data_IF_109917058831
#
_entry.id   IF_109917058831
#
_cell.length_a   1.000
_cell.length_b   1.000
_cell.length_c   1.000
_cell.angle_alpha   90.00
_cell.angle_beta   90.00
_cell.angle_gamma   90.00
#
_symmetry.space_group_name_H-M   'P 1'
#
loop_
_entity.id
_entity.type
_entity.pdbx_description
1 polymer ?
#
# COMPACT_ATOMS: atom_id res chain seq x y z
N UNK A 1 -8.08 28.22 -7.23
CA UNK A 1 -7.21 27.73 -6.10
C UNK A 1 -8.26 26.81 -4.61
N UNK A 2 -8.46 25.96 -4.88
CA UNK A 2 -9.25 25.15 -3.60
C UNK A 2 -9.21 25.64 -2.49
N UNK A 3 -7.87 25.94 -1.89
CA UNK A 3 -7.35 26.58 -0.82
C UNK A 3 -8.33 27.72 -0.19
N UNK A 4 -8.35 28.73 -1.37
CA UNK A 4 -8.93 30.28 -1.40
C UNK A 4 -10.48 30.13 -0.86
N UNK A 5 -10.89 28.32 -1.63
CA UNK A 5 -12.09 28.24 -1.53
C UNK A 5 -12.86 27.98 0.25
N UNK A 6 -11.73 27.00 0.44
CA UNK A 6 -12.50 26.31 1.88
C UNK A 6 -11.31 27.80 3.46
N UNK A 7 -10.53 28.79 2.65
CA UNK A 7 -9.68 29.36 3.66
C UNK A 7 -10.79 30.16 4.44
N UNK A 8 -12.17 30.83 3.95
CA UNK A 8 -13.29 31.65 4.97
C UNK A 8 -13.73 30.63 5.57
N UNK A 9 -13.92 29.22 5.58
CA UNK A 9 -14.52 28.16 6.69
C UNK A 9 -13.47 27.83 7.88
N UNK A 10 -12.29 27.90 7.30
CA UNK A 10 -11.08 27.47 7.84
C UNK A 10 -10.48 28.19 9.17
N UNK A 11 -10.37 29.84 8.23
CA UNK A 11 -9.66 30.74 9.39
C UNK A 11 -10.32 30.64 10.51
N UNK A 12 -11.74 30.93 10.33
CA UNK A 12 -12.40 31.20 11.96
C UNK A 12 -12.27 30.53 13.17
N UNK A 13 -12.36 28.98 12.57
CA UNK A 13 -12.18 28.10 13.00
C UNK A 13 -10.65 28.12 14.01
N UNK A 14 -9.67 28.25 13.49
CA UNK A 14 -8.21 27.96 13.79
C UNK A 14 -8.00 29.34 14.37
N UNK A 15 -8.50 30.43 14.35
CA UNK A 15 -8.76 31.44 15.28
C UNK A 15 -9.26 31.65 16.40
N UNK A 16 -10.25 30.50 16.51
CA UNK A 16 -10.85 30.31 17.59
C UNK A 16 -10.38 29.27 18.73
N UNK A 17 -8.56 28.72 18.04
CA UNK A 17 -8.51 27.83 18.92
C UNK A 17 -9.36 26.19 18.20
N UNK A 18 -9.88 25.95 17.69
CA UNK A 18 -10.60 24.80 17.03
C UNK A 18 -9.88 23.33 16.68
N UNK A 19 -9.38 22.34 16.94
CA UNK A 19 -8.71 21.84 16.14
C UNK A 19 -9.40 20.46 14.73
N UNK A 20 -9.05 21.27 13.69
CA UNK A 20 -9.62 21.32 12.82
C UNK A 20 -8.62 19.58 12.72
N UNK A 21 -10.17 18.70 12.46
CA UNK A 21 -9.62 17.10 11.50
C UNK A 21 -9.86 16.72 10.17
N UNK A 22 -9.29 16.25 9.31
CA UNK A 22 -9.59 15.76 7.96
C UNK A 22 -9.79 14.81 8.17
N UNK A 23 -10.64 13.88 7.36
CA UNK A 23 -10.73 12.36 7.23
C UNK A 23 -11.10 12.00 5.57
N UNK A 24 -10.82 10.64 5.25
CA UNK A 24 -11.14 10.44 4.05
C UNK A 24 -10.98 9.28 3.64
N UNK A 25 -11.22 8.50 2.63
CA UNK A 25 -11.17 7.30 2.68
C UNK A 25 -10.67 7.08 1.13
N UNK A 26 -10.25 5.97 0.90
CA UNK A 26 -9.27 5.73 -0.57
C UNK A 26 -8.37 7.23 -1.31
N UNK A 27 -9.15 7.30 -2.04
CA UNK A 27 -8.64 8.99 -3.00
C UNK A 27 -9.43 10.03 -1.88
N UNK A 28 -10.23 9.94 -1.47
CA UNK A 28 -10.34 10.94 -0.21
C UNK A 28 -9.54 11.03 1.04
N UNK A 29 -8.96 10.30 1.33
CA UNK A 29 -7.81 9.93 2.31
C UNK A 29 -6.52 10.69 1.60
N UNK A 30 -6.25 10.39 1.12
CA UNK A 30 -5.10 11.01 -0.63
C UNK A 30 -5.69 12.42 -0.34
N UNK A 31 -6.39 12.99 -0.76
CA UNK A 31 -7.28 14.23 -0.86
C UNK A 31 -6.64 15.38 0.71
N UNK A 32 -7.77 14.30 1.44
CA UNK A 32 -7.71 15.12 3.07
C UNK A 32 -5.77 15.36 3.20
N UNK A 33 -5.30 14.46 2.97
CA UNK A 33 -3.92 14.43 3.42
C UNK A 33 -2.76 15.44 2.60
N UNK A 34 -3.23 15.80 1.43
CA UNK A 34 -2.77 16.78 0.68
C UNK A 34 -3.19 17.94 0.71
N UNK A 35 -4.29 18.11 1.24
CA UNK A 35 -5.13 19.53 1.47
C UNK A 35 -4.51 20.02 3.26
N UNK A 36 -4.01 19.10 4.18
CA UNK A 36 -3.52 19.11 5.27
C UNK A 36 -1.98 19.96 5.19
N UNK A 37 -1.65 19.40 4.16
CA UNK A 37 0.21 19.34 3.92
C UNK A 37 0.07 21.15 3.22
N UNK A 38 -1.04 21.36 2.46
CA UNK A 38 -0.98 22.43 1.43
C UNK A 38 -1.74 23.55 2.59
N UNK A 39 -2.13 23.04 3.80
CA UNK A 39 -2.57 24.34 4.63
C UNK A 39 -1.62 24.10 5.38
N UNK A 40 -0.78 23.37 5.74
CA UNK A 40 0.12 23.61 6.82
C UNK A 40 1.21 24.56 6.34
N UNK A 41 1.43 24.50 4.80
CA UNK A 41 2.63 25.34 4.03
C UNK A 41 2.32 26.98 3.78
N UNK A 42 1.09 26.78 3.36
CA UNK A 42 0.24 28.11 3.60
C UNK A 42 0.35 29.13 4.51
N UNK A 43 -0.18 28.39 6.01
CA UNK A 43 -0.06 28.72 7.11
C UNK A 43 0.67 28.45 8.33
N UNK A 44 2.00 28.83 7.94
CA UNK A 44 3.55 27.77 8.84
C UNK A 44 3.16 28.25 10.45
N UNK A 45 2.74 29.79 10.94
CA UNK A 45 2.46 30.19 12.23
C UNK A 45 0.94 29.66 12.66
N UNK A 46 -0.22 29.18 12.26
CA UNK A 46 -0.96 28.78 12.41
C UNK A 46 -1.53 27.13 12.46
N UNK A 47 -0.12 26.65 12.38
CA UNK A 47 -0.09 25.44 12.00
C UNK A 47 1.16 24.32 12.73
N UNK A 48 1.80 25.57 13.66
CA UNK A 48 3.19 25.15 13.87
C UNK A 48 2.91 23.83 15.03
N UNK A 49 1.63 23.69 15.52
CA UNK A 49 1.34 23.58 16.81
C UNK A 49 0.21 22.03 16.43
N UNK A 50 1.13 20.76 15.87
CA UNK A 50 0.63 19.38 14.92
C UNK A 50 -0.95 19.30 15.89
N UNK A 51 -1.16 19.70 17.13
CA UNK A 51 -2.68 18.94 17.36
C UNK A 51 -3.54 20.13 17.01
N UNK A 52 -3.41 21.32 16.22
CA UNK A 52 -4.37 21.68 15.94
C UNK A 52 -5.05 21.34 14.40
N UNK A 53 -4.22 20.74 13.41
CA UNK A 53 -4.37 19.99 12.35
C UNK A 53 -4.62 18.23 12.68
N UNK A 54 -5.24 17.48 12.56
CA UNK A 54 -4.59 16.52 12.26
C UNK A 54 -5.84 15.17 11.01
N UNK A 55 -5.24 14.31 10.49
CA UNK A 55 -5.64 13.67 9.39
C UNK A 55 -5.95 12.06 10.38
N UNK A 56 -7.00 11.86 9.87
CA UNK A 56 -7.24 10.13 9.75
C UNK A 56 -7.57 9.51 8.54
N UNK A 57 -6.79 9.09 8.02
CA UNK A 57 -6.85 8.04 6.54
C UNK A 57 -7.16 6.94 6.67
N UNK A 58 -8.37 6.54 5.52
CA UNK A 58 -8.66 5.05 5.50
C UNK A 58 -8.16 4.98 4.17
N UNK A 59 -7.57 3.68 4.45
CA UNK A 59 -7.09 2.74 2.80
C UNK A 59 -6.66 3.52 1.82
N UNK A 60 -5.68 5.25 1.54
CA UNK A 60 -5.49 5.61 1.19
C UNK A 60 -4.25 5.08 0.12
N UNK A 61 -4.31 5.19 -1.00
CA UNK A 61 -3.24 4.82 -2.02
C UNK A 61 -1.62 5.65 -2.04
N UNK A 62 -0.66 5.10 -2.05
CA UNK A 62 0.34 5.79 -1.85
C UNK A 62 0.83 7.13 -2.70
N UNK A 63 0.81 8.50 -1.99
CA UNK A 63 0.32 9.81 -2.67
C UNK A 63 1.57 11.19 -2.42
N UNK A 64 2.70 10.41 -1.38
CA UNK A 64 3.67 11.79 -1.32
C UNK A 64 5.00 10.77 -1.28
N UNK A 65 5.87 11.45 -1.79
CA UNK A 65 7.05 10.83 -1.47
C UNK A 65 7.88 10.46 -0.42
N UNK A 66 9.07 9.97 -0.38
CA UNK A 66 9.54 9.19 0.98
C UNK A 66 9.80 10.41 2.44
N UNK A 67 10.23 11.24 1.73
CA UNK A 67 10.43 12.51 3.15
C UNK A 67 9.09 12.98 3.22
N UNK A 68 8.48 13.40 2.02
CA UNK A 68 7.16 13.98 2.79
C UNK A 68 6.17 12.96 3.22
N UNK A 69 6.07 11.99 3.37
CA UNK A 69 5.66 10.77 4.18
C UNK A 69 6.17 10.60 5.40
N UNK A 70 7.21 10.70 5.50
CA UNK A 70 7.39 10.30 6.58
C UNK A 70 7.52 11.95 7.68
N UNK A 71 7.36 13.05 6.99
CA UNK A 71 7.44 14.20 7.73
C UNK A 71 5.88 14.35 7.96
N UNK A 72 5.29 13.81 7.44
CA UNK A 72 4.01 13.66 7.50
C UNK A 72 2.79 12.82 9.11
N UNK A 73 3.97 11.91 9.66
CA UNK A 73 3.32 10.94 11.30
C UNK A 73 2.90 11.95 12.02
N UNK A 74 3.37 13.33 12.09
CA UNK A 74 3.36 14.43 12.80
C UNK A 74 1.57 14.49 13.16
N UNK A 75 0.93 14.91 11.90
CA UNK A 75 -0.56 15.27 12.13
C UNK A 75 -1.09 14.22 11.45
N UNK A 76 -0.66 13.03 10.64
CA UNK A 76 -1.63 12.15 10.07
C UNK A 76 -1.68 10.98 10.38
N UNK A 77 -2.63 10.41 10.77
CA UNK A 77 -2.50 8.86 10.80
C UNK A 77 -3.37 8.01 9.96
N UNK A 78 -2.90 6.96 9.39
CA UNK A 78 -3.38 6.27 8.44
C UNK A 78 -3.93 4.74 8.57
N UNK A 79 -4.95 4.22 8.79
CA UNK A 79 -5.52 3.48 8.73
C UNK A 79 -5.72 2.21 7.80
N UNK A 80 -4.99 0.94 7.62
CA UNK A 80 -4.82 0.02 6.54
C UNK A 80 -5.43 -1.09 7.27
N UNK A 81 -6.56 -1.60 6.06
CA UNK A 81 -6.84 -3.04 5.90
C UNK A 81 -5.59 -3.82 5.41
N UNK A 82 -4.39 -4.95 5.70
CA UNK A 82 -3.79 -5.54 5.22
C UNK A 82 -3.97 -6.53 3.94
N UNK A 83 -5.68 -6.91 3.86
CA UNK A 83 -6.21 -6.83 2.39
C UNK A 83 -6.29 -6.21 1.54
N UNK A 84 -6.17 -4.69 1.83
CA UNK A 84 -6.71 -3.54 1.10
C UNK A 84 -5.15 -3.24 0.33
N UNK A 85 -5.72 -3.49 -1.74
CA UNK A 85 -4.78 -3.26 -2.38
C UNK A 85 -4.32 -1.98 -2.52
N UNK A 86 -5.04 -1.00 -1.96
CA UNK A 86 -4.95 0.69 -2.66
C UNK A 86 -3.76 0.98 -2.48
N UNK A 87 -3.57 0.64 -0.95
CA UNK A 87 -2.20 1.29 0.04
C UNK A 87 -0.59 0.26 -0.95
N UNK A 88 -1.03 -0.47 -1.75
CA UNK A 88 -0.23 -1.49 -2.56
C UNK A 88 -0.30 -0.82 -3.96
N UNK A 89 -1.01 0.10 -4.23
CA UNK A 89 -0.83 0.59 -5.82
C UNK A 89 0.15 1.44 -6.16
N UNK A 90 1.51 1.26 -6.13
CA UNK A 90 2.87 1.85 -6.22
C UNK A 90 3.38 1.74 -7.53
N UNK A 91 3.67 2.77 -8.30
CA UNK A 91 4.67 2.08 -9.73
C UNK A 91 5.60 1.28 -9.06
N UNK A 92 6.39 1.24 -8.09
CA UNK A 92 7.45 0.22 -7.73
C UNK A 92 6.89 -0.82 -7.22
N UNK A 93 5.47 -1.28 -6.78
CA UNK A 93 4.97 -2.76 -6.77
C UNK A 93 4.89 -3.13 -8.45
N UNK A 94 4.48 -2.13 -9.45
CA UNK A 94 4.28 -2.78 -10.74
C UNK A 94 5.27 -3.41 -11.07
N UNK A 95 6.54 -2.32 -10.97
CA UNK A 95 7.60 -2.77 -11.56
C UNK A 95 8.08 -3.85 -11.18
N UNK A 96 7.97 -4.21 -9.77
CA UNK A 96 8.43 -5.33 -9.22
C UNK A 96 7.41 -6.26 -10.20
N UNK A 97 6.31 -6.91 -9.99
CA UNK A 97 5.24 -7.09 -10.86
C UNK A 97 5.80 -7.74 -12.07
N UNK A 98 6.10 -6.96 -12.98
CA UNK A 98 6.58 -6.76 -14.38
C UNK A 98 7.57 -7.44 -14.20
N UNK A 99 8.93 -7.24 -13.86
CA UNK A 99 9.82 -7.96 -13.26
C UNK A 99 10.03 -9.57 -13.22
N UNK A 100 8.91 -9.73 -12.01
CA UNK A 100 8.26 -11.13 -11.70
C UNK A 100 7.46 -11.57 -13.05
N UNK A 101 6.96 -11.17 -13.63
CA UNK A 101 6.09 -11.62 -14.81
C UNK A 101 7.10 -12.10 -16.32
N UNK A 102 8.08 -11.31 -16.31
CA UNK A 102 9.45 -11.27 -17.32
C UNK A 102 9.83 -12.60 -16.96
N UNK A 103 10.60 -13.08 -15.75
CA UNK A 103 11.07 -14.12 -15.20
C UNK A 103 9.88 -15.05 -15.41
N UNK A 104 8.94 -15.24 -14.88
CA UNK A 104 8.19 -16.31 -15.21
C UNK A 104 8.05 -16.57 -17.35
N UNK A 105 7.92 -15.74 -18.15
CA UNK A 105 8.10 -15.72 -19.26
C UNK A 105 8.75 -16.26 -20.04
N UNK A 106 10.52 -16.03 -18.91
CA UNK A 106 11.29 -16.65 -19.65
C UNK A 106 11.70 -18.03 -19.20
N UNK A 107 11.06 -18.30 -18.07
CA UNK A 107 11.33 -19.91 -17.44
C UNK A 107 10.13 -20.65 -18.77
N UNK A 108 8.94 -20.26 -18.95
CA UNK A 108 7.81 -20.60 -20.12
C UNK A 108 8.46 -20.90 -21.48
N UNK A 109 9.53 -19.94 -21.88
CA UNK A 109 10.02 -19.90 -22.99
C UNK A 109 11.04 -21.32 -23.13
N UNK A 110 11.69 -21.16 -21.91
CA UNK A 110 13.05 -22.48 -21.83
C UNK A 110 12.07 -23.81 -21.80
N UNK A 111 10.51 -23.86 -21.43
CA UNK A 111 10.19 -25.00 -21.27
C UNK A 111 9.25 -25.15 -22.70
N UNK A 112 9.84 -24.36 -23.64
CA UNK A 112 8.45 -24.37 -24.91
C UNK A 112 7.25 -24.54 -24.81
N UNK A 113 6.85 -23.63 -23.08
CA UNK A 113 5.28 -23.52 -23.15
C UNK A 113 4.87 -22.13 -23.56
N UNK A 114 5.62 -21.57 -23.90
CA UNK A 114 5.44 -20.06 -24.58
C UNK A 114 4.22 -20.07 -25.62
N UNK A 115 2.71 -19.63 -25.56
CA UNK A 115 1.79 -19.41 -26.08
C UNK A 115 1.44 -18.85 -27.07
N UNK A 116 2.27 -19.36 -28.48
CA UNK A 116 2.49 -19.28 -29.59
C UNK A 116 1.24 -19.12 -30.31
N UNK A 117 0.32 -20.43 -30.49
CA UNK A 117 -0.50 -20.95 -30.94
C UNK A 117 -1.49 -22.01 -30.10
N UNK A 118 -2.58 -22.23 -30.63
CA UNK A 118 -3.66 -22.81 -30.03
C UNK A 118 -3.61 -24.07 -29.36
N UNK A 119 -2.45 -25.14 -29.57
CA UNK A 119 -2.00 -26.15 -29.02
C UNK A 119 -1.03 -25.69 -27.88
N UNK A 120 -0.39 -24.96 -28.03
CA UNK A 120 0.60 -24.02 -26.76
C UNK A 120 -0.03 -23.74 -25.14
N UNK A 121 -1.60 -23.12 -26.24
CA UNK A 121 -2.21 -22.61 -24.55
C UNK A 121 -3.28 -23.72 -24.40
N UNK A 122 -3.42 -25.08 -25.08
CA UNK A 122 -3.82 -25.42 -24.71
C UNK A 122 -3.37 -26.10 -23.50
N UNK A 123 -1.94 -26.65 -23.68
CA UNK A 123 -1.17 -27.16 -22.99
C UNK A 123 -0.59 -26.24 -21.91
N UNK A 124 -0.36 -25.21 -22.34
CA UNK A 124 -0.48 -23.60 -20.70
C UNK A 124 -1.40 -24.09 -19.53
N UNK A 125 -2.78 -24.09 -20.64
CA UNK A 125 -4.29 -24.12 -19.43
C UNK A 125 -4.33 -25.48 -18.79
N UNK A 126 -3.81 -26.78 -19.46
CA UNK A 126 -3.75 -28.26 -19.31
C UNK A 126 -2.68 -27.90 -18.05
N UNK A 127 -1.35 -27.20 -18.00
CA UNK A 127 -0.62 -27.55 -16.79
C UNK A 127 -1.09 -26.39 -15.85
N UNK A 128 -2.04 -25.28 -15.97
CA UNK A 128 -2.64 -24.75 -15.08
C UNK A 128 -3.99 -24.92 -14.31
N UNK A 129 -4.49 -26.44 -14.95
CA UNK A 129 -5.92 -27.26 -14.82
C UNK A 129 -5.19 -28.43 -13.73
N UNK A 130 -3.63 -28.89 -14.05
CA UNK A 130 -3.61 -30.27 -13.54
C UNK A 130 -3.36 -30.13 -11.93
N UNK A 131 -3.37 -28.97 -11.56
CA UNK A 131 -3.66 -29.23 -9.77
C UNK A 131 -2.13 -29.75 -9.33
N UNK A 132 -2.48 -30.44 -7.85
CA UNK A 132 -1.15 -30.26 -7.04
C UNK A 132 -0.21 -31.49 -7.65
N UNK A 133 -0.56 -32.46 -8.43
CA UNK A 133 0.44 -33.50 -9.46
C UNK A 133 1.35 -33.19 -9.95
N UNK A 134 1.29 -32.00 -10.37
CA UNK A 134 2.53 -31.15 -11.73
C UNK A 134 3.69 -30.95 -10.81
N UNK A 135 4.81 -30.89 -11.44
CA UNK A 135 6.07 -30.17 -11.19
C UNK A 135 6.00 -28.63 -11.70
N UNK A 136 5.52 -27.98 -10.55
CA UNK A 136 5.69 -25.93 -10.40
C UNK A 136 6.28 -25.42 -10.99
N UNK A 137 6.30 -24.62 -12.11
CA UNK A 137 6.90 -23.83 -13.02
C UNK A 137 7.87 -23.14 -12.38
N UNK A 138 7.91 -22.61 -11.55
CA UNK A 138 8.55 -22.16 -10.65
C UNK A 138 8.33 -22.87 -8.96
N UNK A 139 9.64 -22.82 -7.99
CA UNK A 139 9.41 -23.56 -6.58
C UNK A 139 8.90 -22.01 -6.07
N UNK A 140 8.34 -21.83 -4.89
CA UNK A 140 7.84 -20.69 -3.65
C UNK A 140 9.17 -19.92 -3.98
N UNK A 141 10.28 -20.74 -3.41
CA UNK A 141 11.52 -20.02 -3.16
C UNK A 141 11.93 -19.24 -3.94
N UNK A 142 12.02 -19.97 -5.31
CA UNK A 142 12.78 -19.33 -7.05
C UNK A 142 11.45 -18.46 -6.80
N UNK A 143 10.43 -18.39 -6.75
CA UNK A 143 9.25 -16.92 -6.89
C UNK A 143 10.05 -15.78 -6.17
N UNK A 144 10.20 -16.10 -4.48
CA UNK A 144 9.88 -15.42 -3.79
C UNK A 144 11.86 -14.82 -3.73
N UNK A 145 12.52 -15.78 -4.58
CA UNK A 145 14.19 -14.88 -4.49
C UNK A 145 14.06 -13.59 -5.96
N UNK A 146 12.93 -14.44 -6.90
CA UNK A 146 12.67 -12.75 -8.11
C UNK A 146 11.97 -11.69 -7.53
N UNK A 147 11.36 -11.74 -6.48
CA UNK A 147 10.75 -10.63 -5.61
C UNK A 147 11.20 -9.90 -5.43
N UNK A 148 12.63 -10.90 -4.51
CA UNK A 148 13.47 -10.20 -3.79
C UNK A 148 14.57 -9.37 -4.30
N UNK A 149 15.35 -10.09 -5.30
CA UNK A 149 15.74 -9.76 -6.32
C UNK A 149 14.89 -8.49 -6.99
N UNK A 150 13.78 -8.33 -7.48
CA UNK A 150 13.67 -6.92 -8.13
C UNK A 150 13.18 -5.98 -7.50
N UNK A 151 13.11 -6.27 -5.65
CA UNK A 151 12.92 -5.12 -4.91
C UNK A 151 14.33 -4.21 -4.73
N UNK A 152 15.34 -5.41 -4.85
CA UNK A 152 16.95 -4.74 -4.55
C UNK A 152 16.88 -4.09 -6.01
N UNK A 153 16.95 -4.07 -6.87
CA UNK A 153 17.08 -3.35 -7.65
C UNK A 153 16.07 -2.11 -8.13
N UNK A 154 15.60 -1.88 -7.26
CA UNK A 154 14.32 -0.66 -7.27
C UNK A 154 14.82 0.06 -6.67
N UNK A 155 15.85 1.48 -7.29
CA UNK A 155 16.18 2.74 -5.78
C UNK A 155 15.05 3.17 -5.28
N UNK A 156 15.08 2.99 -3.96
CA UNK A 156 14.49 3.83 -2.94
C UNK A 156 14.38 4.85 -3.53
N UNK A 157 14.69 5.95 -3.67
CA UNK A 157 14.57 7.25 -3.50
C UNK A 157 14.53 7.68 -5.35
N UNK A 158 13.32 7.47 -5.98
CA UNK A 158 12.99 7.88 -7.13
C UNK A 158 11.68 8.81 -6.72
N UNK A 159 11.68 9.86 -7.76
CA UNK A 159 10.58 10.49 -7.73
C UNK A 159 9.19 10.55 -8.21
N UNK A 160 9.34 9.38 -8.79
CA UNK A 160 8.17 8.37 -9.30
C UNK A 160 7.70 7.64 -8.31
N UNK A 161 8.39 7.06 -6.78
CA UNK A 161 8.04 6.20 -5.67
C UNK A 161 7.39 7.00 -4.87
N UNK A 162 6.17 6.55 -4.55
CA UNK A 162 5.04 6.94 -4.07
C UNK A 162 5.00 6.49 -2.97
N UNK A 163 4.56 7.05 -1.36
CA UNK A 163 4.59 6.11 -0.28
C UNK A 163 3.18 6.35 0.74
N UNK A 164 3.21 5.76 1.52
CA UNK A 164 2.01 5.96 2.47
C UNK A 164 2.24 6.54 3.24
N UNK A 165 1.34 8.57 3.28
CA UNK A 165 1.24 9.21 4.06
C UNK A 165 1.23 8.43 5.73
N UNK A 166 1.96 9.48 6.78
CA UNK A 166 1.53 9.52 8.19
C UNK A 166 2.06 7.92 9.05
N UNK A 167 1.79 8.06 10.31
CA UNK A 167 1.62 7.03 11.00
C UNK A 167 0.92 6.19 10.82
N UNK A 168 0.76 4.64 9.84
CA UNK A 168 0.36 3.68 9.67
C UNK A 168 -0.81 2.53 11.20
N UNK A 169 -1.20 2.41 11.21
CA UNK A 169 -1.66 1.28 11.79
C UNK A 169 -2.49 0.19 10.49
N UNK A 170 -2.10 -0.68 10.98
CA UNK A 170 -2.07 -1.62 9.60
C UNK A 170 -2.91 -3.00 10.38
N UNK A 171 -4.38 -2.89 10.45
CA UNK A 171 -5.12 -3.89 10.92
C UNK A 171 -5.38 -5.46 9.86
N UNK A 172 -5.60 -6.38 10.75
CA UNK A 172 -5.12 -7.69 9.83
C UNK A 172 -5.53 -8.61 11.01
N UNK A 173 -6.18 -9.60 10.34
CA UNK A 173 -6.64 -11.10 10.94
C UNK A 173 -5.13 -11.99 10.53
N UNK A 174 -5.05 -12.69 12.10
CA UNK A 174 -3.96 -13.38 11.89
C UNK A 174 -3.91 -14.60 11.31
N UNK A 175 -3.31 -15.58 10.03
CA UNK A 175 -3.38 -16.92 9.45
C UNK A 175 -3.75 -18.18 10.80
N UNK A 176 -5.13 -18.33 10.32
CA UNK A 176 -5.42 -19.36 11.25
C UNK A 176 -4.58 -20.74 10.72
N UNK A 177 -3.65 -21.51 11.29
CA UNK A 177 -3.57 -22.98 11.48
C UNK A 177 -4.62 -23.75 11.77
N UNK A 178 -4.75 -24.53 10.06
CA UNK A 178 -5.33 -25.25 10.45
C UNK A 178 -5.79 -26.89 11.44
N UNK A 179 -4.79 -26.54 12.25
CA UNK A 179 -4.79 -26.99 13.52
C UNK A 179 -5.51 -26.82 15.01
N UNK A 180 -5.83 -25.69 14.79
CA UNK A 180 -6.41 -25.33 16.01
C UNK A 180 -7.69 -25.59 15.68
N UNK A 181 -8.59 -26.38 17.00
CA UNK A 181 -10.07 -26.07 16.39
C UNK A 181 -10.43 -24.63 17.14
N UNK A 182 -11.64 -24.64 16.70
CA UNK A 182 -12.56 -23.79 16.86
C UNK A 182 -12.91 -23.16 18.22
N UNK A 183 -12.20 -22.33 18.71
CA UNK A 183 -12.46 -22.08 20.24
C UNK A 183 -13.52 -21.41 20.46
N UNK A 184 -14.88 -21.32 21.08
CA UNK A 184 -16.36 -20.56 21.21
C UNK A 184 -16.18 -19.51 21.80
N UNK A 185 -15.02 -18.01 21.47
CA UNK A 185 -14.85 -17.26 22.10
C UNK A 185 -15.44 -16.01 21.12
N UNK A 186 -16.32 -15.70 20.93
CA UNK A 186 -16.74 -14.30 19.72
C UNK A 186 -15.99 -13.03 20.23
N UNK A 187 -14.78 -13.28 20.16
CA UNK A 187 -13.87 -11.87 20.01
C UNK A 187 -12.84 -12.20 18.64
N UNK A 188 -13.79 -10.98 17.63
CA UNK A 188 -12.93 -10.54 16.72
C UNK A 188 -11.44 -11.02 16.64
N UNK A 189 -10.57 -11.63 16.51
CA UNK A 189 -8.90 -11.54 16.75
C UNK A 189 -8.17 -10.93 15.50
N UNK A 190 -8.90 -9.32 15.04
CA UNK A 190 -8.16 -8.58 14.47
C UNK A 190 -6.97 -8.02 15.50
N UNK A 191 -6.21 -8.39 14.80
CA UNK A 191 -4.85 -7.72 15.47
C UNK A 191 -4.32 -6.17 14.37
N UNK A 192 -3.66 -4.71 15.63
CA UNK A 192 -2.99 -4.38 14.55
C UNK A 192 -1.61 -3.77 15.03
N UNK A 193 -0.96 -3.13 14.12
CA UNK A 193 0.55 -3.12 13.72
C UNK A 193 0.69 -1.61 13.45
N UNK A 194 1.82 -0.83 14.50
CA UNK A 194 1.59 0.36 13.95
C UNK A 194 2.83 0.47 13.10
N UNK A 195 3.08 1.20 12.35
CA UNK A 195 4.08 1.16 11.19
C UNK A 195 4.61 2.99 10.50
N UNK A 196 5.06 2.56 9.19
CA UNK A 196 4.97 3.45 8.18
C UNK A 196 4.89 3.15 7.35
N UNK A 197 4.44 3.80 5.73
CA UNK A 197 4.12 4.04 4.68
C UNK A 197 5.54 3.34 3.73
N UNK A 198 6.73 3.66 4.22
CA UNK A 198 7.98 3.12 3.77
C UNK A 198 8.32 1.47 4.35
N UNK A 199 7.21 0.79 5.24
CA UNK A 199 7.55 0.22 5.43
C UNK A 199 7.40 -1.68 3.98
N UNK A 200 8.24 -2.62 4.37
CA UNK A 200 8.13 -3.43 3.27
C UNK A 200 7.20 -3.77 2.95
N UNK A 201 6.11 -3.75 4.17
CA UNK A 201 4.59 -4.70 3.98
C UNK A 201 4.07 -4.07 2.94
N UNK A 202 4.61 -2.43 2.45
CA UNK A 202 3.39 -1.95 1.41
C UNK A 202 4.37 -2.13 -0.03
N UNK A 203 5.47 -2.69 0.00
CA UNK A 203 6.00 -2.71 -1.10
C UNK A 203 6.23 -4.07 -1.57
N UNK A 204 5.32 -5.28 -0.52
CA UNK A 204 5.20 -6.65 -1.45
C UNK A 204 3.80 -6.64 -1.47
N UNK A 205 3.23 -7.43 -2.80
CA UNK A 205 1.93 -7.74 -2.90
C UNK A 205 1.50 -9.26 -2.44
N UNK A 206 1.66 -8.98 -1.24
CA UNK A 206 1.99 -10.35 -0.66
C UNK A 206 0.20 -10.67 0.23
N UNK A 207 -0.31 -11.17 -0.82
CA UNK A 207 -2.10 -11.44 -0.83
C UNK A 207 -2.36 -12.78 0.34
#
# INVERSE_FOLDING_TARGET
>A
NVLNEIEPFLLPLVECRYRVIFCGHSLGAATAIVTAILLRSKYPDLFLDTKQIHVYAFGTPPVLDHDSAIASCSFCTTIINNADLISRLSISNLAVLLACLRSIQSKLAEHKMNPKGPVSSVAFFNKIAEGTSGTPLMTLSELNHTFDEAHKNLPLRKPEHLFIPGKVLLAYYPWRNEREEPKSTGRNNLQCVQTTGASNVFQRLEI
#
